data_IF_095320988922
#
_entry.id   IF_095320988922
#
_cell.length_a   1.000
_cell.length_b   1.000
_cell.length_c   1.000
_cell.angle_alpha   90.00
_cell.angle_beta   90.00
_cell.angle_gamma   90.00
#
_symmetry.space_group_name_H-M   'P 1'
#
loop_
_entity.id
_entity.type
_entity.pdbx_description
1 polymer ?
#
# COMPACT_ATOMS: atom_id res chain seq x y z
N UNK A 1 20.99 0.14 24.22
CA UNK A 1 19.74 0.47 23.90
C UNK A 1 19.47 -0.43 21.98
N UNK A 2 18.09 -0.73 22.02
CA UNK A 2 18.35 -1.07 20.36
C UNK A 2 17.41 0.01 20.58
N UNK A 3 17.47 1.05 19.60
CA UNK A 3 16.57 2.31 18.49
C UNK A 3 15.26 1.78 17.91
N UNK A 4 15.37 0.56 18.04
CA UNK A 4 14.26 -0.05 17.16
C UNK A 4 14.36 -2.02 16.88
N UNK A 5 13.43 -2.07 15.85
CA UNK A 5 13.40 -3.64 15.58
C UNK A 5 14.75 -3.93 14.76
N UNK A 6 14.62 -5.37 15.30
CA UNK A 6 16.13 -6.06 14.50
C UNK A 6 15.06 -6.60 13.13
N UNK A 7 13.97 -6.53 13.25
CA UNK A 7 13.39 -7.34 12.00
C UNK A 7 12.87 -8.51 12.09
N UNK A 8 13.00 -8.99 13.54
CA UNK A 8 12.29 -10.19 14.31
C UNK A 8 11.09 -9.95 14.78
N UNK A 9 10.56 -8.75 15.10
CA UNK A 9 9.83 -8.21 16.37
C UNK A 9 8.62 -7.22 15.79
N UNK A 10 7.76 -7.29 16.21
CA UNK A 10 6.10 -6.40 15.28
C UNK A 10 6.42 -4.93 16.83
N UNK A 11 6.94 -3.88 16.70
CA UNK A 11 6.13 -3.09 17.17
C UNK A 11 4.99 -2.06 16.72
N UNK A 12 4.12 -1.45 17.54
CA UNK A 12 3.37 -0.85 17.11
C UNK A 12 3.66 0.54 17.17
N UNK A 13 2.85 1.20 16.06
CA UNK A 13 2.96 2.32 15.42
C UNK A 13 2.67 3.14 16.22
N UNK A 14 3.15 4.24 16.96
CA UNK A 14 2.62 5.89 17.84
C UNK A 14 1.31 5.57 16.95
N UNK A 15 0.63 6.77 18.03
CA UNK A 15 -0.78 7.28 17.33
C UNK A 15 -0.44 8.56 16.99
N UNK A 16 0.30 9.16 17.57
CA UNK A 16 0.35 10.52 16.80
C UNK A 16 2.26 10.79 17.26
N UNK A 17 3.18 12.10 16.41
CA UNK A 17 4.52 12.67 16.07
C UNK A 17 4.33 12.38 17.83
N UNK A 18 3.78 13.32 18.87
CA UNK A 18 4.45 13.48 20.28
C UNK A 18 4.66 12.31 21.00
N UNK A 19 3.98 11.35 20.72
CA UNK A 19 4.30 9.67 21.17
C UNK A 19 5.66 8.61 20.11
N UNK A 20 5.90 9.47 19.50
CA UNK A 20 7.31 8.68 18.83
C UNK A 20 8.31 8.77 19.50
N UNK A 21 8.64 7.52 19.47
CA UNK A 21 9.83 7.28 20.24
C UNK A 21 11.45 6.81 19.48
N UNK A 22 10.89 6.07 18.31
CA UNK A 22 11.92 5.66 17.16
C UNK A 22 11.81 7.09 16.09
N UNK A 23 13.37 7.40 15.87
CA UNK A 23 13.04 8.16 15.09
C UNK A 23 12.93 8.25 13.75
N UNK A 24 11.98 8.98 12.72
CA UNK A 24 11.98 8.75 11.10
C UNK A 24 10.67 7.84 10.96
N UNK A 25 10.22 6.70 12.29
CA UNK A 25 9.40 5.64 12.46
C UNK A 25 7.72 6.77 12.00
N UNK A 26 7.11 6.19 11.09
CA UNK A 26 5.47 6.60 11.03
C UNK A 26 4.82 6.41 12.35
N UNK A 27 3.44 7.52 12.13
CA UNK A 27 2.63 7.06 13.15
C UNK A 27 1.53 6.85 12.63
N UNK A 28 0.60 6.31 13.41
CA UNK A 28 -1.11 5.91 12.70
C UNK A 28 -1.58 6.91 11.91
N UNK A 29 -1.63 8.35 12.54
CA UNK A 29 -2.15 9.63 12.43
C UNK A 29 -1.65 9.54 10.66
N UNK A 30 -0.03 9.82 10.42
CA UNK A 30 0.70 10.13 8.79
C UNK A 30 0.07 9.00 8.26
N UNK A 31 -0.16 7.41 8.54
CA UNK A 31 -0.13 6.49 8.05
C UNK A 31 -1.73 6.61 6.95
N UNK A 32 -2.67 6.99 7.99
CA UNK A 32 -4.12 7.28 7.62
C UNK A 32 -4.27 8.60 6.80
N UNK A 33 -3.46 9.61 7.21
CA UNK A 33 -3.40 11.01 6.65
C UNK A 33 -2.89 10.28 5.12
N UNK A 34 -1.84 9.48 4.96
CA UNK A 34 -1.46 9.38 3.61
C UNK A 34 -2.55 8.69 2.36
N UNK A 35 -3.32 7.53 3.46
CA UNK A 35 -3.95 6.75 1.81
C UNK A 35 -5.12 8.15 2.01
N UNK A 36 -5.48 8.64 2.39
CA UNK A 36 -6.53 9.84 2.44
C UNK A 36 -6.26 10.72 2.02
N UNK A 37 -5.27 11.09 1.81
CA UNK A 37 -4.57 12.08 0.47
C UNK A 37 -4.13 11.80 -1.02
N UNK A 38 -4.01 10.81 -0.73
CA UNK A 38 -3.12 9.91 -1.78
C UNK A 38 -4.28 9.01 -2.81
N UNK A 39 -5.18 8.61 -2.04
CA UNK A 39 -6.07 7.58 -2.46
C UNK A 39 -7.21 8.42 -2.08
N UNK A 40 -8.14 8.87 -1.67
CA UNK A 40 -9.21 9.39 -1.11
C UNK A 40 -10.07 8.48 0.06
N UNK A 41 -8.93 7.64 0.91
CA UNK A 41 -10.16 6.54 1.65
C UNK A 41 -9.86 7.33 3.19
N UNK A 42 -11.02 6.84 3.24
CA UNK A 42 -11.92 7.72 4.38
C UNK A 42 -11.21 6.74 5.73
N UNK A 43 -10.80 7.39 6.70
CA UNK A 43 -9.97 6.95 7.79
C UNK A 43 -10.83 5.77 8.51
N UNK A 44 -12.01 5.99 8.42
CA UNK A 44 -12.73 5.39 9.37
C UNK A 44 -12.83 3.36 8.83
N UNK A 45 -12.51 3.42 7.35
CA UNK A 45 -12.60 2.29 6.95
C UNK A 45 -11.21 1.54 7.81
N UNK A 46 -10.12 2.31 8.32
CA UNK A 46 -9.15 1.51 8.75
C UNK A 46 -9.35 1.30 10.56
N UNK A 47 -10.47 1.64 10.71
CA UNK A 47 -11.27 2.19 12.38
C UNK A 47 -10.64 1.08 13.13
N UNK A 48 -10.65 -0.41 13.14
CA UNK A 48 -10.87 -1.58 13.33
C UNK A 48 -9.55 -1.94 13.59
N UNK A 49 -8.69 -1.47 13.03
CA UNK A 49 -7.27 -2.18 12.63
C UNK A 49 -6.05 -1.59 13.22
N UNK A 50 -5.29 -2.25 13.51
CA UNK A 50 -3.80 -1.52 14.08
C UNK A 50 -2.71 -1.76 13.31
N UNK A 51 -1.71 -1.15 13.29
CA UNK A 51 -0.71 -0.66 12.70
C UNK A 51 0.74 -1.00 13.14
N UNK A 52 1.49 -1.95 12.36
CA UNK A 52 3.18 -2.48 13.52
C UNK A 52 3.59 -2.00 12.50
N UNK A 53 5.01 -1.62 12.71
CA UNK A 53 6.40 -2.03 11.87
C UNK A 53 7.60 -3.37 12.66
N UNK A 54 7.73 -3.81 11.05
CA UNK A 54 8.96 -4.77 11.49
C UNK A 54 9.91 -4.11 10.66
N UNK A 55 11.10 -4.02 11.40
CA UNK A 55 12.71 -3.54 10.67
C UNK A 55 12.29 -2.09 10.41
N UNK A 56 12.94 -1.60 9.23
CA UNK A 56 12.60 -0.43 9.23
C UNK A 56 11.62 -0.18 7.83
N UNK A 57 10.93 0.42 7.95
CA UNK A 57 10.16 0.76 7.06
C UNK A 57 8.83 -0.17 6.38
N UNK A 58 8.53 -1.11 7.13
CA UNK A 58 7.64 -1.98 6.52
C UNK A 58 6.61 -2.48 7.64
N UNK A 59 5.48 -1.67 7.22
CA UNK A 59 4.44 -1.02 8.06
C UNK A 59 3.24 -2.67 7.55
N UNK A 60 2.58 -3.39 8.76
CA UNK A 60 2.10 -4.08 8.72
C UNK A 60 0.31 -3.46 9.07
N UNK A 61 -0.77 -4.00 8.92
CA UNK A 61 -2.10 -3.87 9.17
C UNK A 61 -2.72 -5.04 10.07
N UNK A 62 -3.08 -5.46 10.91
CA UNK A 62 -3.97 -6.00 11.70
C UNK A 62 -5.19 -5.68 12.29
N UNK A 63 -6.29 -6.29 11.81
CA UNK A 63 -7.51 -6.59 12.63
C UNK A 63 -7.55 -6.68 13.99
N UNK A 64 -8.37 -5.60 14.71
CA UNK A 64 -8.33 -5.66 15.90
C UNK A 64 -6.31 -4.90 16.77
N UNK A 65 -6.12 -5.43 17.53
CA UNK A 65 -5.48 -4.44 18.63
C UNK A 65 -4.20 -5.15 19.09
N UNK A 66 -4.28 -6.51 19.71
CA UNK A 66 -2.77 -6.91 19.77
C UNK A 66 -2.79 -8.29 19.78
N UNK A 67 -1.36 -8.16 18.99
CA UNK A 67 -1.26 -9.57 18.85
C UNK A 67 -0.83 -10.44 20.16
N UNK A 68 -0.67 -11.88 19.70
CA UNK A 68 -0.19 -12.42 20.61
C UNK A 68 1.13 -12.38 20.78
N UNK A 69 1.61 -12.41 22.57
CA UNK A 69 3.04 -11.79 22.74
C UNK A 69 4.13 -13.40 22.53
N UNK A 70 3.97 -14.32 21.30
CA UNK A 70 4.66 -15.13 20.62
C UNK A 70 5.17 -14.31 19.71
N UNK A 71 6.33 -14.58 18.83
CA UNK A 71 7.04 -14.19 17.97
C UNK A 71 6.27 -15.00 16.60
N UNK A 72 5.59 -13.76 15.67
CA UNK A 72 5.39 -14.98 14.84
C UNK A 72 5.87 -14.13 13.14
N UNK A 73 6.16 -14.88 12.15
CA UNK A 73 6.66 -14.36 10.86
C UNK A 73 5.89 -13.07 9.64
N UNK A 74 4.29 -13.30 10.57
CA UNK A 74 3.98 -12.20 9.96
C UNK A 74 2.95 -12.36 10.68
N UNK A 75 2.44 -10.66 10.58
CA UNK A 75 1.19 -10.39 11.50
C UNK A 75 0.24 -9.34 10.63
N UNK A 76 -0.93 -10.05 10.17
CA UNK A 76 -2.13 -9.59 9.72
C UNK A 76 -1.27 -9.84 8.14
N UNK A 77 -1.25 -8.56 7.20
CA UNK A 77 -0.41 -8.56 6.16
C UNK A 77 0.55 -6.95 6.01
N UNK A 78 1.39 -6.97 4.85
CA UNK A 78 1.49 -5.92 4.62
C UNK A 78 1.16 -5.06 4.13
N UNK A 79 1.24 -3.60 4.34
CA UNK A 79 0.44 -2.84 4.25
C UNK A 79 0.82 -1.25 3.36
N UNK A 80 1.97 -0.87 3.51
CA UNK A 80 2.53 0.16 3.33
C UNK A 80 4.61 0.38 3.64
N UNK A 81 4.99 0.41 2.99
CA UNK A 81 6.68 0.92 2.54
C UNK A 81 6.83 2.67 2.69
N UNK A 82 7.55 3.13 3.94
CA UNK A 82 7.70 3.90 4.32
C UNK A 82 9.34 4.22 4.34
N UNK A 83 10.07 3.51 3.84
CA UNK A 83 11.19 3.58 3.68
C UNK A 83 11.95 5.15 2.66
N UNK A 84 11.51 4.55 1.70
CA UNK A 84 11.95 5.60 0.34
C UNK A 84 11.01 6.92 0.55
N UNK A 85 11.23 7.85 -0.46
CA UNK A 85 10.86 9.11 -0.10
C UNK A 85 9.75 9.30 -0.72
N UNK A 86 8.70 8.49 -1.39
CA UNK A 86 7.46 8.18 -1.40
C UNK A 86 7.22 7.06 -1.58
N UNK A 87 6.54 7.29 0.08
CA UNK A 87 5.71 5.81 0.31
C UNK A 87 4.94 5.03 -0.72
N UNK A 88 4.82 3.83 -0.36
CA UNK A 88 4.68 2.82 -1.63
C UNK A 88 3.09 1.97 -0.96
N UNK A 89 2.43 1.87 -1.37
CA UNK A 89 1.16 0.69 -1.28
C UNK A 89 1.78 -0.30 -1.62
N UNK A 90 1.31 -1.45 -0.31
CA UNK A 90 1.89 -2.66 -1.23
C UNK A 90 0.21 -3.35 -1.99
N UNK A 91 0.80 -4.16 -2.72
CA UNK A 91 -0.43 -5.07 -3.42
C UNK A 91 -1.01 -5.27 -2.67
N UNK A 92 -0.96 -6.20 -1.52
CA UNK A 92 -2.31 -6.87 -0.46
C UNK A 92 -3.05 -5.55 -0.38
N UNK A 93 -2.47 -4.69 -0.20
CA UNK A 93 -3.28 -3.16 0.52
C UNK A 93 -3.98 -3.30 -0.32
N UNK A 94 -3.94 -2.78 -1.58
CA UNK A 94 -4.35 -2.42 -2.73
C UNK A 94 -5.46 -3.01 -2.88
N UNK A 95 -5.25 -4.43 -3.13
CA UNK A 95 -6.01 -5.75 -3.50
C UNK A 95 -7.77 -5.71 -2.03
N UNK A 96 -6.84 -5.47 -1.20
CA UNK A 96 -7.74 -5.59 -0.29
C UNK A 96 -8.96 -4.14 0.21
N UNK A 97 -8.03 -3.19 0.32
CA UNK A 97 -8.68 -1.91 0.51
C UNK A 97 -9.00 -1.10 -0.60
N UNK A 98 -8.71 -1.01 -2.04
CA UNK A 98 -8.53 -0.07 -3.27
C UNK A 98 -10.15 0.15 -3.26
N UNK A 99 -10.56 -0.79 -3.71
CA UNK A 99 -12.32 -0.33 -3.76
C UNK A 99 -12.78 0.59 -2.72
N UNK A 100 -12.39 1.11 -1.93
CA UNK A 100 -12.39 2.43 -1.05
C UNK A 100 -12.32 3.53 -1.57
N UNK A 101 -11.18 3.66 -2.97
CA UNK A 101 -10.88 4.88 -3.46
C UNK A 101 -10.90 5.63 -3.91
N UNK A 102 -11.45 6.63 -3.85
CA UNK A 102 -11.68 8.34 -4.71
C UNK A 102 -11.35 8.44 -5.20
N UNK A 103 -9.77 8.53 -4.97
CA UNK A 103 -8.64 9.07 -6.34
C UNK A 103 -7.52 8.36 -6.71
N UNK A 104 -6.91 9.21 -7.89
CA UNK A 104 -5.36 8.19 -8.07
C UNK A 104 -5.82 6.74 -8.57
N UNK A 105 -6.94 6.39 -9.13
CA UNK A 105 -7.33 5.27 -9.62
C UNK A 105 -7.10 5.67 -11.14
N UNK A 106 -6.67 4.46 -11.70
CA UNK A 106 -6.50 4.47 -13.26
C UNK A 106 -7.04 2.60 -13.66
N UNK A 107 -8.22 3.06 -14.88
CA UNK A 107 -8.99 1.78 -14.81
C UNK A 107 -8.60 1.35 -16.33
N UNK A 108 -8.51 0.48 -16.67
CA UNK A 108 -7.71 -0.24 -17.99
C UNK A 108 -8.48 -1.25 -18.43
N UNK A 109 -8.90 -1.22 -19.68
CA UNK A 109 -9.44 -2.08 -20.58
C UNK A 109 -8.28 -3.25 -20.13
N UNK A 110 -9.18 -4.42 -21.09
CA UNK A 110 -8.81 -5.70 -21.33
C UNK A 110 -7.10 -5.84 -21.97
N UNK A 111 -7.24 -4.95 -23.08
CA UNK A 111 -5.47 -4.68 -23.59
C UNK A 111 -4.62 -4.04 -22.75
N UNK A 112 -4.61 -3.27 -22.31
CA UNK A 112 -4.14 -2.49 -21.01
C UNK A 112 -3.68 -3.32 -19.80
N UNK A 113 -4.86 -3.67 -19.30
CA UNK A 113 -4.81 -4.77 -18.18
C UNK A 113 -3.89 -6.13 -18.29
N UNK A 114 -4.07 -6.63 -19.10
CA UNK A 114 -3.16 -7.55 -19.79
C UNK A 114 -1.64 -7.23 -20.27
N UNK A 115 -1.03 -6.16 -20.57
CA UNK A 115 0.35 -5.92 -20.51
C UNK A 115 0.40 -5.19 -19.18
N UNK A 116 -0.30 -4.80 -18.39
CA UNK A 116 0.32 -4.21 -16.58
C UNK A 116 0.52 -5.68 -16.35
N UNK A 117 -0.23 -6.50 -16.19
CA UNK A 117 -0.31 -8.12 -15.36
C UNK A 117 0.80 -8.70 -16.26
N UNK A 118 1.87 -8.68 -16.83
CA UNK A 118 2.56 -8.94 -17.86
C UNK A 118 3.77 -8.37 -17.25
N UNK A 119 3.66 -6.99 -16.45
CA UNK A 119 4.93 -6.74 -15.37
C UNK A 119 5.30 -5.07 -16.53
N UNK A 120 4.82 -5.17 -17.98
CA UNK A 120 5.11 -3.87 -18.78
C UNK A 120 4.60 -2.51 -18.70
N UNK A 121 5.12 -1.81 -18.89
CA UNK A 121 5.22 -0.75 -19.16
C UNK A 121 4.55 0.32 -19.94
N UNK A 122 3.52 1.09 -20.04
CA UNK A 122 2.61 2.03 -21.29
C UNK A 122 2.57 2.61 -20.90
N UNK A 123 2.36 3.68 -22.33
CA UNK A 123 2.19 4.84 -22.14
C UNK A 123 0.48 5.48 -22.49
N UNK A 124 -0.02 5.66 -21.23
CA UNK A 124 -1.54 6.19 -21.15
C UNK A 124 -1.60 7.91 -21.05
N UNK A 125 -2.80 8.03 -20.95
CA UNK A 125 -3.09 9.65 -20.44
C UNK A 125 -3.86 9.57 -19.33
N UNK A 126 -2.93 10.30 -18.16
CA UNK A 126 -3.54 10.94 -16.96
C UNK A 126 -3.65 11.96 -16.54
N UNK A 127 -4.46 12.90 -15.68
CA UNK A 127 -4.76 13.86 -15.66
C UNK A 127 -4.75 13.88 -14.56
N UNK A 128 -4.21 13.02 -13.51
CA UNK A 128 -4.77 13.13 -12.06
C UNK A 128 -3.17 13.52 -11.42
N UNK A 129 -2.52 12.90 -10.11
CA UNK A 129 -1.62 12.99 -10.22
C UNK A 129 -0.20 11.80 -10.35
N UNK A 130 0.87 12.36 -10.15
CA UNK A 130 1.98 11.69 -10.91
C UNK A 130 2.34 10.79 -9.24
N UNK A 131 2.59 9.47 -9.68
CA UNK A 131 3.44 8.81 -8.19
C UNK A 131 2.26 7.89 -8.73
N UNK A 132 2.44 6.48 -7.29
CA UNK A 132 1.62 5.88 -7.29
C UNK A 132 0.14 5.70 -7.60
N UNK A 133 -0.48 4.65 -7.90
CA UNK A 133 -1.70 4.59 -8.40
C UNK A 133 -2.19 3.46 -8.23
N UNK A 134 -3.78 3.44 -7.80
CA UNK A 134 -4.21 1.59 -7.83
C UNK A 134 -4.79 1.85 -9.58
N UNK A 135 -4.32 0.38 -9.89
CA UNK A 135 -5.13 0.06 -11.45
C UNK A 135 -5.88 -1.17 -10.64
N UNK A 136 -7.12 -0.50 -11.52
CA UNK A 136 -8.45 -1.68 -11.85
C UNK A 136 -8.53 -1.99 -13.23
N UNK A 137 -9.32 -2.62 -13.01
CA UNK A 137 -10.02 -3.21 -14.76
C UNK A 137 -11.35 -4.27 -14.45
N UNK A 138 -12.35 -4.16 -14.80
CA UNK A 138 -13.56 -4.99 -15.13
C UNK A 138 -13.49 -6.48 -14.87
N UNK A 139 -14.25 -7.29 -13.92
CA UNK A 139 -13.97 -8.35 -13.36
C UNK A 139 -15.17 -8.95 -13.07
N UNK A 140 -15.78 -9.80 -13.89
CA UNK A 140 -17.23 -9.96 -13.42
C UNK A 140 -18.29 -8.87 -13.51
N UNK A 141 -18.46 -7.74 -14.35
CA UNK A 141 -18.68 -7.01 -14.30
C UNK A 141 -18.59 -5.61 -13.34
N UNK A 142 -18.00 -5.71 -12.50
CA UNK A 142 -17.28 -4.63 -11.56
C UNK A 142 -15.71 -4.38 -11.85
N UNK A 143 -15.27 -3.30 -11.19
CA UNK A 143 -14.29 -2.97 -11.14
C UNK A 143 -13.51 -3.19 -10.10
N UNK A 144 -12.09 -4.04 -10.21
CA UNK A 144 -11.59 -4.72 -9.03
C UNK A 144 -9.82 -4.00 -9.05
N UNK A 145 -10.03 -3.92 -7.94
CA UNK A 145 -8.01 -3.41 -8.06
C UNK A 145 -6.91 -4.59 -8.59
N UNK A 146 -6.19 -4.70 -9.44
CA UNK A 146 -5.24 -5.47 -9.98
C UNK A 146 -4.11 -5.17 -9.02
N UNK A 147 -4.03 -3.81 -8.92
CA UNK A 147 -2.87 -4.04 -8.26
C UNK A 147 -1.91 -2.40 -8.21
N UNK A 148 -0.72 -2.62 -8.21
CA UNK A 148 -0.06 -0.69 -8.03
C UNK A 148 1.02 -0.56 -9.24
N UNK A 149 0.54 0.61 -9.67
CA UNK A 149 1.00 1.19 -10.78
C UNK A 149 2.00 2.92 -10.50
N UNK A 150 3.08 3.07 -10.98
CA UNK A 150 3.63 4.18 -11.09
C UNK A 150 3.58 5.08 -12.32
N UNK A 151 2.78 5.58 -11.97
CA UNK A 151 2.36 7.04 -12.93
C UNK A 151 3.82 8.28 -13.32
N UNK A 152 5.04 8.14 -14.05
CA UNK A 152 5.99 9.46 -14.04
C UNK A 152 6.11 9.51 -15.72
N UNK A 153 5.73 10.18 -15.76
CA UNK A 153 6.25 11.13 -17.42
C UNK A 153 5.32 10.75 -18.74
N UNK A 154 4.36 10.40 -18.07
CA UNK A 154 3.33 9.78 -19.21
C UNK A 154 3.02 8.19 -19.37
N UNK A 155 3.52 7.87 -18.65
CA UNK A 155 3.81 6.22 -18.63
C UNK A 155 3.71 5.35 -17.35
N UNK A 156 2.43 4.89 -17.75
CA UNK A 156 2.08 3.81 -16.66
C UNK A 156 3.29 2.96 -16.38
N UNK A 157 3.69 2.68 -15.18
CA UNK A 157 4.67 1.57 -14.54
C UNK A 157 4.41 0.45 -13.86
N UNK A 158 4.00 -0.94 -14.04
CA UNK A 158 3.73 -1.90 -13.49
C UNK A 158 4.43 -2.05 -12.20
N UNK A 159 4.14 -1.99 -11.25
CA UNK A 159 4.43 -2.59 -10.13
C UNK A 159 4.22 -4.14 -9.74
N UNK A 160 3.33 -4.81 -10.84
CA UNK A 160 3.61 -5.79 -10.34
C UNK A 160 4.49 -7.03 -9.98
N UNK A 161 4.92 -8.24 -9.02
CA UNK A 161 5.93 -8.56 -8.41
C UNK A 161 5.96 -9.36 -9.61
N UNK A 162 7.32 -10.22 -9.47
CA UNK A 162 7.82 -11.11 -10.76
C UNK A 162 6.56 -12.24 -10.43
N UNK A 163 6.67 -12.44 -9.20
CA UNK A 163 6.07 -13.78 -9.15
C UNK A 163 4.91 -13.49 -9.41
N UNK A 164 3.97 -12.72 -9.41
CA UNK A 164 2.66 -12.47 -9.98
C UNK A 164 2.27 -11.82 -11.45
N UNK A 165 3.76 -11.83 -12.61
CA UNK A 165 3.36 -11.01 -13.72
C UNK A 165 2.81 -12.95 -14.55
N UNK A 166 1.90 -12.27 -15.61
CA UNK A 166 0.71 -12.82 -16.06
C UNK A 166 2.18 -12.99 -17.47
N UNK A 167 2.20 -13.80 -18.50
CA UNK A 167 2.99 -13.77 -19.74
C UNK A 167 1.67 -13.28 -20.77
N UNK A 168 2.05 -12.69 -21.96
CA UNK A 168 1.51 -11.98 -22.80
C UNK A 168 1.15 -13.31 -24.02
#
# INVERSE_FOLDING_TARGET
>A
MSDGNTGTQFDRLPATADEREVEGRATRAEVLDWWAERFGIDPAVFADFSFWERGSGKVWILHGEEPTPVDIEGLGMTFLRTRQEHWKPTLSAVQRFGGHATRNVIHLDDEAATTFMAGEDQDRDWDGDWGYLIVTHDIAGEAEPLGVGLFVYGELRSQVPKGRRREL
#
